data_IF_379549452287
#
_entry.id   IF_379549452287
#
_cell.length_a   1.000
_cell.length_b   1.000
_cell.length_c   1.000
_cell.angle_alpha   90.00
_cell.angle_beta   90.00
_cell.angle_gamma   90.00
#
_symmetry.space_group_name_H-M   'P 1'
#
loop_
_entity.id
_entity.type
_entity.pdbx_description
1 polymer ?
#
# COMPACT_ATOMS: atom_id res chain seq x y z
N UNK A 1 -0.10 11.61 -6.17
CA UNK A 1 -0.62 10.50 -6.25
C UNK A 1 -0.38 9.61 -7.86
N UNK A 2 0.04 8.76 -7.83
CA UNK A 2 0.47 7.63 -8.70
C UNK A 2 0.54 5.98 -8.60
N UNK A 3 -0.10 5.56 -9.72
CA UNK A 3 0.28 4.32 -9.54
C UNK A 3 1.72 3.67 -10.21
N UNK A 4 2.71 2.70 -9.58
CA UNK A 4 3.76 3.33 -9.97
C UNK A 4 4.11 1.36 -10.30
N UNK A 5 4.86 0.92 -10.94
CA UNK A 5 5.17 0.02 -11.38
C UNK A 5 6.76 -0.61 -11.19
N UNK A 6 7.67 0.71 -10.92
CA UNK A 6 8.52 0.43 -10.22
C UNK A 6 9.51 2.00 -9.91
N UNK A 7 9.80 2.01 -8.51
CA UNK A 7 10.08 2.99 -7.94
C UNK A 7 11.29 2.62 -6.91
N UNK A 8 11.83 4.17 -6.80
CA UNK A 8 13.25 3.75 -5.50
C UNK A 8 12.47 4.18 -4.35
N UNK A 9 13.36 3.78 -3.40
CA UNK A 9 13.16 4.10 -2.09
C UNK A 9 13.63 5.56 -1.66
N UNK A 10 14.66 6.16 -2.41
CA UNK A 10 15.00 7.50 -2.86
C UNK A 10 13.84 8.23 -2.97
N UNK A 11 12.82 8.32 -3.98
CA UNK A 11 11.80 8.32 -4.19
C UNK A 11 10.87 8.27 -3.66
N UNK A 12 10.43 7.28 -3.04
CA UNK A 12 9.14 7.26 -1.66
C UNK A 12 9.73 8.12 -0.11
N UNK A 13 11.12 8.34 -0.11
CA UNK A 13 11.96 8.85 0.95
C UNK A 13 11.07 10.13 0.55
N UNK A 14 11.21 10.74 -0.34
CA UNK A 14 10.83 12.25 -0.66
C UNK A 14 9.46 12.60 -0.65
N UNK A 15 8.63 11.51 -0.99
CA UNK A 15 6.97 11.64 -1.02
C UNK A 15 6.84 11.43 0.43
N UNK A 16 7.41 10.93 1.70
CA UNK A 16 7.22 11.21 2.60
C UNK A 16 7.27 12.46 3.28
N UNK A 17 8.57 12.87 3.00
CA UNK A 17 9.32 14.30 3.33
C UNK A 17 8.34 15.77 3.08
N UNK A 18 7.38 14.87 2.17
CA UNK A 18 6.63 16.41 1.58
C UNK A 18 5.01 16.33 2.35
N UNK A 19 4.87 14.73 3.03
CA UNK A 19 3.59 15.04 3.48
C UNK A 19 3.28 14.49 4.75
N UNK A 20 3.92 13.12 4.98
CA UNK A 20 3.95 12.74 6.76
C UNK A 20 5.46 12.82 7.22
N UNK A 21 6.28 12.85 6.77
CA UNK A 21 7.59 12.78 7.18
C UNK A 21 8.58 11.49 6.99
N UNK A 22 7.73 10.72 7.09
CA UNK A 22 8.58 8.99 7.74
C UNK A 22 7.44 8.30 7.20
N UNK A 23 6.17 8.24 6.44
CA UNK A 23 5.61 7.11 5.92
C UNK A 23 4.99 7.56 4.64
N UNK A 24 5.10 7.07 4.08
CA UNK A 24 3.95 7.10 2.29
C UNK A 24 2.77 5.88 2.24
N UNK A 25 1.50 6.73 2.41
CA UNK A 25 0.32 5.68 1.96
C UNK A 25 0.18 5.27 1.14
N UNK A 26 -0.01 4.03 0.44
CA UNK A 26 -0.11 3.29 -0.56
C UNK A 26 -1.58 2.22 -0.52
N UNK A 27 -1.84 1.99 -1.56
CA UNK A 27 -3.00 0.75 -1.59
C UNK A 27 -2.25 -0.02 -2.65
N UNK A 28 -2.83 -1.51 -2.56
CA UNK A 28 -2.45 -2.49 -2.97
C UNK A 28 -3.54 -3.07 -3.70
N UNK A 29 -3.49 -3.43 -5.05
CA UNK A 29 -4.78 -4.44 -5.69
C UNK A 29 -3.77 -5.42 -5.81
N UNK A 30 -4.32 -6.68 -4.98
CA UNK A 30 -4.10 -7.63 -5.11
C UNK A 30 -4.15 -8.90 -6.03
N UNK A 31 -4.96 -8.60 -7.07
CA UNK A 31 -5.72 -9.37 -8.34
C UNK A 31 -5.06 -9.30 -8.89
N UNK A 32 -4.56 -7.62 -9.47
CA UNK A 32 -4.26 -6.68 -10.63
C UNK A 32 -2.54 -6.88 -10.42
N UNK A 33 -2.43 -7.19 -9.16
CA UNK A 33 -0.95 -6.82 -8.75
C UNK A 33 -0.70 -5.67 -8.74
N UNK A 34 -1.38 -4.21 -8.68
CA UNK A 34 -0.97 -2.83 -8.78
C UNK A 34 -1.06 -2.17 -7.85
N UNK A 35 -0.24 -1.63 -7.61
CA UNK A 35 0.18 -0.24 -6.40
C UNK A 35 0.26 1.14 -6.77
N UNK A 36 -0.56 1.75 -5.87
CA UNK A 36 -0.94 3.39 -5.97
C UNK A 36 -0.11 4.04 -5.07
N UNK A 37 1.00 4.89 -4.38
CA UNK A 37 1.55 5.72 -3.80
C UNK A 37 0.92 7.22 -3.15
N UNK A 38 1.53 7.59 -2.59
CA UNK A 38 1.41 9.41 -2.36
C UNK A 38 -0.10 9.87 -2.44
N UNK A 39 -0.74 9.70 -1.21
CA UNK A 39 -1.83 10.11 -1.20
C UNK A 39 -2.36 10.69 0.32
N UNK A 40 -2.88 11.42 0.53
CA UNK A 40 -3.21 11.95 1.85
C UNK A 40 -3.91 11.10 2.70
N UNK A 41 -5.38 10.07 2.04
CA UNK A 41 -5.56 9.44 2.56
C UNK A 41 -5.89 8.17 1.87
N UNK A 42 -5.70 6.65 2.37
CA UNK A 42 -5.83 5.69 1.72
C UNK A 42 -7.16 5.57 0.74
N UNK A 43 -8.37 5.85 0.99
CA UNK A 43 -9.53 5.83 0.21
C UNK A 43 -9.74 6.97 -0.87
N UNK A 44 -8.32 7.78 -0.97
CA UNK A 44 -7.87 8.50 -2.37
C UNK A 44 -7.61 7.95 -3.27
N UNK A 45 -6.62 7.06 -3.19
CA UNK A 45 -6.19 5.88 -3.68
C UNK A 45 -7.05 4.65 -4.09
N UNK A 46 -7.80 4.04 -3.10
CA UNK A 46 -8.97 2.95 -3.65
C UNK A 46 -9.90 3.83 -4.69
N UNK A 47 -10.51 4.68 -4.58
CA UNK A 47 -11.18 5.75 -5.30
C UNK A 47 -10.19 5.59 -7.07
N UNK A 48 -9.54 5.58 -6.68
CA UNK A 48 -8.40 5.73 -8.25
C UNK A 48 -8.54 4.17 -8.91
N UNK A 49 -8.28 3.19 -7.86
CA UNK A 49 -8.29 2.00 -8.46
C UNK A 49 -9.58 1.59 -8.95
N UNK A 50 -10.56 1.91 -8.20
CA UNK A 50 -12.36 1.44 -8.35
C UNK A 50 -12.18 2.22 -9.89
N UNK A 51 -12.20 3.25 -9.74
CA UNK A 51 -12.24 3.74 -11.46
C UNK A 51 -11.89 3.45 -12.50
N UNK A 52 -10.33 2.29 -12.56
CA UNK A 52 -9.76 1.71 -13.50
C UNK A 52 -10.10 0.53 -13.39
N UNK A 53 -10.98 -0.49 -12.61
CA UNK A 53 -11.79 -1.42 -12.78
C UNK A 53 -11.13 -2.40 -11.48
N UNK A 54 -10.55 -1.50 -10.83
CA UNK A 54 -10.38 -2.57 -9.49
C UNK A 54 -11.56 -2.77 -8.47
N UNK A 55 -11.72 -4.51 -8.03
CA UNK A 55 -12.49 -4.79 -6.68
C UNK A 55 -12.38 -4.34 -5.52
N UNK A 56 -13.35 -4.20 -4.77
CA UNK A 56 -13.25 -3.60 -3.63
C UNK A 56 -12.34 -4.18 -3.06
N UNK A 57 -13.57 -5.63 -2.89
CA UNK A 57 -12.48 -6.55 -2.29
C UNK A 57 -10.76 -7.08 -2.07
N UNK A 58 -10.44 -6.40 -3.58
CA UNK A 58 -8.63 -7.01 -3.82
C UNK A 58 -8.15 -5.50 -3.17
N UNK A 59 -8.11 -4.73 -2.59
CA UNK A 59 -7.79 -3.51 -2.84
C UNK A 59 -7.46 -3.36 -0.92
N UNK A 60 -6.28 -3.21 -0.67
CA UNK A 60 -5.92 -3.50 0.40
C UNK A 60 -4.45 -1.73 0.90
N UNK A 61 -5.04 -1.13 1.80
CA UNK A 61 -4.38 0.10 2.45
C UNK A 61 -3.34 -0.07 3.25
N UNK A 62 -1.82 0.51 3.13
CA UNK A 62 -0.61 -0.01 3.69
C UNK A 62 -0.32 1.52 3.81
N UNK A 63 0.86 1.46 4.93
CA UNK A 63 1.79 2.77 4.73
C UNK A 63 3.00 2.04 4.72
N UNK A 64 3.84 3.16 3.88
CA UNK A 64 5.41 2.15 3.70
C UNK A 64 6.45 3.26 4.32
N UNK A 65 7.36 2.64 4.80
CA UNK A 65 8.09 3.51 5.60
C UNK A 65 9.92 2.94 5.23
N UNK A 66 9.91 4.09 4.41
CA UNK A 66 11.30 4.21 3.69
C UNK A 66 12.65 3.67 4.68
N UNK A 67 12.78 4.67 5.46
CA UNK A 67 13.88 4.62 6.29
C UNK A 67 13.94 3.33 7.14
N UNK A 68 13.08 2.31 6.82
CA UNK A 68 12.91 1.06 7.33
C UNK A 68 13.28 -0.21 6.11
N UNK A 69 13.08 0.41 4.91
CA UNK A 69 13.48 -0.60 4.02
C UNK A 69 14.66 -1.67 3.95
N UNK A 70 13.76 -3.07 3.62
CA UNK A 70 14.61 -4.06 3.84
C UNK A 70 14.40 -5.31 5.29
N UNK A 71 13.39 -4.61 6.00
CA UNK A 71 12.97 -4.72 7.53
C UNK A 71 11.52 -5.01 7.48
N UNK A 72 11.30 -5.91 8.27
CA UNK A 72 9.82 -6.52 8.54
C UNK A 72 9.15 -5.16 8.73
N UNK A 73 9.50 -3.72 9.33
CA UNK A 73 9.06 -2.46 9.34
C UNK A 73 8.64 -1.84 8.45
N UNK A 74 8.86 -2.36 6.73
CA UNK A 74 8.78 -1.74 5.90
C UNK A 74 7.20 -0.87 5.32
N UNK A 75 6.71 -2.36 5.42
CA UNK A 75 5.31 -2.30 5.32
C UNK A 75 4.47 -2.69 6.29
N UNK A 76 3.64 -1.36 6.72
CA UNK A 76 2.76 -1.24 7.81
C UNK A 76 1.51 -1.51 7.37
N UNK A 77 0.62 -2.64 7.79
CA UNK A 77 -0.98 -2.40 7.09
C UNK A 77 -1.69 -1.88 8.87
N UNK A 78 -1.73 -1.12 7.87
CA UNK A 78 -3.12 -0.11 9.11
C UNK A 78 -3.28 1.27 7.91
N UNK A 79 -4.97 0.73 7.66
CA UNK A 79 -5.89 1.61 7.33
C UNK A 79 -7.15 1.34 7.31
N UNK A 80 -7.78 2.37 7.55
CA UNK A 80 -9.38 1.78 7.81
C UNK A 80 -9.90 1.68 6.43
N UNK A 81 -9.17 1.59 4.79
CA UNK A 81 -9.96 0.89 4.04
C UNK A 81 -9.87 -0.93 4.47
N UNK A 82 -9.25 -1.10 5.25
CA UNK A 82 -9.09 -2.49 5.81
C UNK A 82 -10.29 -3.21 6.79
N UNK A 83 -11.06 -2.22 7.04
CA UNK A 83 -11.98 -2.52 8.26
C UNK A 83 -13.29 -2.82 6.67
N UNK A 84 -13.36 -4.48 6.86
CA UNK A 84 -14.39 -5.09 5.74
C UNK A 84 -14.83 -6.12 6.64
N UNK A 85 -15.68 -6.57 7.80
CA UNK A 85 -16.47 -7.27 8.61
C UNK A 85 -16.86 -8.72 7.44
N UNK A 86 -17.52 -8.19 6.62
CA UNK A 86 -18.04 -9.03 5.55
C UNK A 86 -16.64 -10.14 4.73
N UNK A 87 -15.37 -9.71 4.79
CA UNK A 87 -14.42 -10.24 4.46
C UNK A 87 -13.55 -10.80 5.49
N UNK A 88 -14.26 -11.09 6.70
CA UNK A 88 -13.65 -11.48 8.25
C UNK A 88 -12.31 -10.83 8.22
N UNK A 89 -12.45 -9.48 8.06
CA UNK A 89 -11.47 -8.50 8.70
C UNK A 89 -11.47 -6.82 9.30
N UNK A 90 -12.23 -7.34 10.07
CA UNK A 90 -13.00 -6.15 11.08
C UNK A 90 -11.59 -5.44 11.69
N UNK A 91 -10.59 -5.52 11.03
CA UNK A 91 -9.56 -4.60 11.75
C UNK A 91 -8.94 -3.78 10.89
N UNK A 92 -7.82 -2.56 11.55
CA UNK A 92 -7.43 -1.99 10.54
C UNK A 92 -5.87 -2.48 9.58
N UNK A 93 -5.83 -3.79 10.17
CA UNK A 93 -4.91 -4.52 9.97
C UNK A 93 -5.21 -5.45 8.90
N UNK A 94 -4.37 -5.86 7.98
CA UNK A 94 -4.94 -7.19 7.37
C UNK A 94 -4.72 -8.73 7.97
N UNK A 95 -5.17 -8.75 8.59
CA UNK A 95 -5.79 -10.83 9.18
C UNK A 95 -5.18 -11.65 8.71
N UNK A 96 -5.44 -11.66 7.29
CA UNK A 96 -4.85 -12.88 6.62
C UNK A 96 -3.71 -13.06 6.37
N UNK A 97 -2.60 -14.13 6.55
CA UNK A 97 -1.10 -14.28 6.31
C UNK A 97 -0.87 -14.22 5.10
N UNK A 98 -2.16 -14.94 4.45
CA UNK A 98 -1.91 -15.17 2.42
C UNK A 98 -2.06 -13.77 1.79
N UNK A 99 -2.80 -12.72 2.20
CA UNK A 99 -3.15 -11.51 1.77
C UNK A 99 -1.90 -10.78 2.09
N UNK A 100 -0.98 -10.71 2.82
CA UNK A 100 -0.06 -10.12 3.71
C UNK A 100 1.37 -10.58 3.03
N UNK A 101 1.37 -11.77 2.74
CA UNK A 101 2.20 -11.90 1.90
C UNK A 101 2.60 -11.83 0.48
N UNK A 102 0.94 -11.86 0.18
CA UNK A 102 1.00 -11.33 -1.81
C UNK A 102 1.20 -9.67 -1.57
N UNK A 103 0.64 -9.39 -0.66
CA UNK A 103 0.89 -7.50 -0.87
C UNK A 103 2.69 -7.36 -0.59
N UNK A 104 3.37 -8.38 0.52
CA UNK A 104 4.72 -7.88 0.33
C UNK A 104 5.50 -8.43 -0.85
N UNK A 105 4.61 -9.12 -1.45
CA UNK A 105 5.57 -10.17 -2.75
C UNK A 105 5.25 -9.16 -4.40
N UNK A 106 4.03 -8.04 -3.82
CA UNK A 106 3.89 -7.03 -4.96
C UNK A 106 4.57 -6.10 -4.64
N UNK A 107 4.85 -5.48 -3.68
CA UNK A 107 5.44 -4.53 -3.22
C UNK A 107 6.85 -4.39 -3.52
N UNK A 108 7.59 -6.01 -2.91
CA UNK A 108 8.92 -5.78 -3.23
C UNK A 108 9.42 -6.05 -4.81
N UNK A 109 8.52 -6.53 -5.46
CA UNK A 109 8.57 -6.44 -7.25
C UNK A 109 8.44 -4.67 -7.68
N UNK A 110 7.94 -3.78 -7.28
CA UNK A 110 7.83 -2.75 -7.64
C UNK A 110 8.96 -1.80 -6.82
N UNK A 111 9.17 -1.77 -5.85
CA UNK A 111 10.05 -1.15 -4.97
C UNK A 111 11.38 -1.59 -4.91
N UNK A 112 12.85 -0.62 -5.45
CA UNK A 112 13.46 -1.22 -5.34
C UNK A 112 14.76 0.06 -4.79
N UNK A 113 15.64 -0.57 -4.08
CA UNK A 113 17.23 -0.04 -2.94
C UNK A 113 17.93 0.75 -4.36
N UNK A 114 17.65 2.08 -4.21
CA UNK A 114 18.65 3.22 -4.92
C UNK A 114 18.79 4.53 -4.81
#
# INVERSE_FOLDING_TARGET
MKIVENISVSELGQMAEKMFGNIVKADVDVEKKIVIVDMEMHVDGEQVLLEAGSSQNDIWGINLKPSDYGTDNFIEFDSMINIRPRQENPSREVLDESVRALIREIVNGVVHEQ
#
